data_IF_386465118810
#
_entry.id   IF_386465118810
#
_cell.length_a   1.000
_cell.length_b   1.000
_cell.length_c   1.000
_cell.angle_alpha   90.00
_cell.angle_beta   90.00
_cell.angle_gamma   90.00
#
_symmetry.space_group_name_H-M   'P 1'
#
loop_
_entity.id
_entity.type
_entity.pdbx_description
1 polymer ?
#
# COMPACT_ATOMS: atom_id res chain seq x y z
N UNK A 1 -30.66 -10.30 21.78
CA UNK A 1 -30.58 -9.75 20.25
C UNK A 1 -29.84 -8.39 20.32
N UNK A 2 -28.83 -8.34 19.12
CA UNK A 2 -28.15 -7.26 18.71
C UNK A 2 -28.80 -6.57 17.55
N UNK A 3 -29.20 -5.21 18.12
CA UNK A 3 -29.88 -3.97 17.77
C UNK A 3 -29.17 -3.60 16.46
N UNK A 4 -29.64 -4.34 15.36
CA UNK A 4 -28.81 -3.53 14.15
C UNK A 4 -29.05 -2.30 14.14
N UNK A 5 -27.55 -1.30 14.29
CA UNK A 5 -27.57 0.12 14.35
C UNK A 5 -27.97 0.71 12.83
N UNK A 6 -29.01 1.04 12.37
CA UNK A 6 -29.22 2.17 11.18
C UNK A 6 -28.27 3.13 11.02
N UNK A 7 -27.29 2.24 10.68
CA UNK A 7 -25.80 3.61 10.59
C UNK A 7 -26.49 3.73 9.22
N UNK A 8 -26.56 5.65 9.25
CA UNK A 8 -26.99 6.48 8.00
C UNK A 8 -25.59 6.41 6.84
N UNK A 9 -25.53 5.74 5.66
CA UNK A 9 -24.89 5.91 4.61
C UNK A 9 -23.97 6.87 4.37
N UNK A 10 -24.92 8.31 4.83
CA UNK A 10 -23.79 9.38 4.70
C UNK A 10 -22.92 9.79 5.99
N UNK A 11 -23.42 9.29 6.88
CA UNK A 11 -22.55 9.49 8.18
C UNK A 11 -21.48 8.53 7.77
N UNK A 12 -21.89 6.97 7.64
CA UNK A 12 -20.73 6.44 7.30
C UNK A 12 -19.62 6.74 6.36
N UNK A 13 -20.38 7.07 5.43
CA UNK A 13 -19.39 7.51 4.18
C UNK A 13 -18.59 8.87 4.69
N UNK A 14 -18.73 9.96 5.51
CA UNK A 14 -18.61 10.69 5.70
C UNK A 14 -17.09 10.38 7.01
N UNK A 15 -17.64 9.19 7.75
CA UNK A 15 -16.45 8.92 8.73
C UNK A 15 -14.67 8.16 8.06
N UNK A 16 -15.66 7.71 6.59
CA UNK A 16 -14.48 6.99 5.65
C UNK A 16 -13.67 8.08 4.78
N UNK A 17 -13.97 9.32 4.36
CA UNK A 17 -13.28 10.22 4.34
C UNK A 17 -12.44 10.65 5.21
N UNK A 18 -12.81 11.13 5.96
CA UNK A 18 -11.93 11.72 7.32
C UNK A 18 -11.14 10.61 8.10
N UNK A 19 -11.81 9.14 7.96
CA UNK A 19 -10.41 8.43 8.27
C UNK A 19 -9.41 8.33 6.77
N UNK A 20 -9.71 8.12 5.87
CA UNK A 20 -9.13 8.09 4.98
C UNK A 20 -7.62 9.49 5.03
N UNK A 21 -8.46 10.48 5.43
CA UNK A 21 -7.54 11.76 5.58
C UNK A 21 -6.56 11.45 6.67
N UNK A 22 -7.06 11.37 8.30
CA UNK A 22 -6.45 11.22 9.24
C UNK A 22 -5.16 9.98 8.66
N UNK A 23 -5.45 8.98 8.78
CA UNK A 23 -4.83 7.73 8.05
C UNK A 23 -3.46 8.63 6.69
N UNK A 24 -3.86 9.13 5.81
CA UNK A 24 -2.91 9.88 4.93
C UNK A 24 -1.93 10.53 5.53
N UNK A 25 -2.54 11.80 6.44
CA UNK A 25 -1.50 12.64 7.45
C UNK A 25 -0.77 11.92 8.40
N UNK A 26 -1.08 10.47 8.89
CA UNK A 26 -0.16 9.85 9.49
C UNK A 26 0.53 9.15 9.37
N UNK A 27 0.90 8.68 7.89
CA UNK A 27 1.34 7.79 7.14
C UNK A 27 2.48 8.60 6.46
N UNK A 28 2.05 9.82 5.86
CA UNK A 28 2.81 11.12 5.46
C UNK A 28 4.09 11.35 6.41
N UNK A 29 3.39 11.96 7.68
CA UNK A 29 4.13 11.80 9.10
C UNK A 29 5.25 10.94 9.55
N UNK A 30 4.82 9.38 9.09
CA UNK A 30 5.54 8.38 9.93
C UNK A 30 6.97 8.36 8.92
N UNK A 31 6.19 8.62 7.52
CA UNK A 31 7.12 8.57 6.70
C UNK A 31 8.10 9.00 6.64
N UNK A 32 8.02 10.60 6.70
CA UNK A 32 8.75 11.77 6.57
C UNK A 32 9.73 11.15 7.42
N UNK A 33 8.83 10.99 8.84
CA UNK A 33 10.11 10.79 10.20
C UNK A 33 11.30 9.54 10.28
N UNK A 34 10.58 8.15 9.46
CA UNK A 34 11.43 7.43 9.25
C UNK A 34 12.72 7.44 8.19
N UNK A 35 12.07 8.86 7.09
CA UNK A 35 12.94 8.84 5.96
C UNK A 35 14.10 9.32 6.70
N UNK A 36 13.74 10.41 7.44
CA UNK A 36 15.18 11.42 8.16
C UNK A 36 15.89 10.81 8.85
N UNK A 37 15.13 9.66 10.01
CA UNK A 37 16.35 8.86 10.81
C UNK A 37 17.14 7.68 9.77
N UNK A 38 16.31 7.30 8.74
CA UNK A 38 17.39 6.34 8.32
C UNK A 38 18.11 7.28 7.18
N UNK A 39 18.01 8.48 6.45
CA UNK A 39 18.93 8.77 5.17
C UNK A 39 19.56 10.06 6.09
N UNK A 40 18.69 10.64 7.00
CA UNK A 40 19.58 12.23 7.49
C UNK A 40 20.89 11.79 8.63
N UNK A 41 20.19 11.18 9.72
CA UNK A 41 20.47 10.89 10.94
C UNK A 41 21.27 10.05 10.65
N UNK A 42 21.05 9.00 9.65
CA UNK A 42 21.77 7.78 9.36
C UNK A 42 21.94 7.09 11.38
N UNK A 43 20.56 7.07 11.89
CA UNK A 43 20.74 5.89 12.61
C UNK A 43 20.41 4.42 12.44
N UNK A 44 21.51 3.62 13.66
CA UNK A 44 20.97 2.38 13.80
C UNK A 44 19.45 1.59 13.78
N UNK A 45 19.67 0.33 13.18
CA UNK A 45 18.49 -0.45 13.08
C UNK A 45 17.21 -0.12 14.35
N UNK A 46 18.27 -0.52 15.15
CA UNK A 46 17.50 -0.17 16.86
C UNK A 46 17.08 1.19 17.04
N UNK A 47 16.92 2.34 16.18
CA UNK A 47 16.64 3.21 16.86
C UNK A 47 15.49 3.60 15.54
N UNK A 48 15.19 3.29 15.02
CA UNK A 48 14.56 3.47 13.94
C UNK A 48 13.24 2.53 13.49
N UNK A 49 13.30 1.00 14.32
CA UNK A 49 12.60 0.34 14.27
C UNK A 49 11.41 -0.07 14.59
N UNK A 50 11.37 0.89 15.65
CA UNK A 50 10.14 0.93 16.61
C UNK A 50 8.69 1.54 16.07
N UNK A 51 9.52 2.35 15.71
CA UNK A 51 8.57 4.03 14.25
C UNK A 51 8.29 2.98 12.97
N UNK A 52 8.88 2.54 12.52
CA UNK A 52 8.73 1.36 11.03
C UNK A 52 7.98 0.43 11.54
N UNK A 53 7.90 -0.72 12.68
CA UNK A 53 6.82 -1.44 13.14
C UNK A 53 5.23 -0.42 13.70
N UNK A 54 5.31 0.72 13.95
CA UNK A 54 4.24 1.35 14.53
C UNK A 54 3.61 1.72 13.13
N UNK A 55 4.48 1.96 11.70
CA UNK A 55 3.69 2.46 10.64
C UNK A 55 3.21 1.03 10.14
N UNK A 56 3.85 -0.07 10.40
CA UNK A 56 3.45 -1.77 9.84
C UNK A 56 1.94 -1.83 9.94
N UNK A 57 1.92 -1.84 11.44
CA UNK A 57 1.08 -1.84 12.35
C UNK A 57 -0.47 -1.22 11.75
N UNK A 58 0.15 0.15 11.72
CA UNK A 58 -0.91 1.24 11.04
C UNK A 58 -1.38 0.74 9.89
N UNK A 59 -1.03 0.24 8.87
CA UNK A 59 -1.25 -0.11 7.69
C UNK A 59 -1.76 -1.07 7.62
N UNK A 60 -1.69 -2.20 8.15
CA UNK A 60 -2.17 -3.59 8.31
C UNK A 60 -3.82 -3.39 8.95
N UNK A 61 -3.36 -2.40 10.05
CA UNK A 61 -4.80 -2.20 10.47
C UNK A 61 -5.44 -1.71 9.41
N UNK A 62 -5.18 -0.31 8.54
CA UNK A 62 -5.68 0.50 8.31
C UNK A 62 -6.43 -0.29 6.76
N UNK A 63 -5.63 -1.74 6.49
CA UNK A 63 -5.90 -1.98 5.20
C UNK A 63 -6.83 -3.45 5.91
N UNK A 64 -7.20 -3.75 6.80
CA UNK A 64 -8.10 -4.46 6.76
C UNK A 64 -9.23 -3.95 7.44
N UNK A 65 -9.39 -2.48 7.70
CA UNK A 65 -10.49 -2.11 8.21
C UNK A 65 -11.15 -1.23 6.83
N UNK A 66 -10.07 -1.53 5.43
CA UNK A 66 -10.63 -0.58 4.31
C UNK A 66 -11.74 -2.12 3.49
N UNK A 67 -10.66 -3.46 4.28
CA UNK A 67 -11.54 -4.95 3.53
C UNK A 67 -12.88 -4.73 3.93
N UNK A 68 -12.42 -5.02 5.55
CA UNK A 68 -13.72 -5.01 6.19
C UNK A 68 -14.77 -4.32 5.92
N UNK A 69 -14.27 -3.07 5.47
CA UNK A 69 -15.53 -1.51 5.50
C UNK A 69 -16.10 -2.05 3.73
N UNK A 70 -15.54 -3.34 3.00
CA UNK A 70 -16.02 -2.89 1.30
C UNK A 70 -15.75 -2.06 0.60
N UNK A 71 -14.62 -1.09 0.86
CA UNK A 71 -14.15 0.07 0.18
C UNK A 71 -13.36 -0.52 -1.20
N UNK A 72 -13.01 -1.93 -1.11
CA UNK A 72 -12.17 -2.32 -1.97
C UNK A 72 -13.05 -3.30 -3.19
N UNK A 73 -14.52 -3.38 -2.85
CA UNK A 73 -15.92 -3.57 -3.45
C UNK A 73 -15.72 -3.52 -5.30
N UNK A 74 -15.94 -4.56 -6.06
CA UNK A 74 -15.49 -3.46 -7.59
C UNK A 74 -17.05 -2.71 -7.69
N UNK A 75 -17.49 -1.42 -8.32
CA UNK A 75 -18.52 -0.53 -8.97
C UNK A 75 -19.45 -1.52 -9.98
N UNK A 76 -20.63 -1.68 -9.59
CA UNK A 76 -21.32 -2.51 -10.35
C UNK A 76 -21.34 -1.86 -11.87
N UNK A 77 -20.88 -0.71 -11.69
CA UNK A 77 -20.53 -0.10 -13.28
C UNK A 77 -19.08 -0.85 -13.92
N UNK A 78 -19.15 -1.27 -15.27
CA UNK A 78 -18.38 -1.60 -16.06
C UNK A 78 -17.23 -0.33 -16.31
N UNK A 79 -17.66 0.26 -16.74
CA UNK A 79 -16.53 1.64 -16.96
C UNK A 79 -16.04 2.28 -15.69
N UNK A 80 -16.43 1.76 -14.31
CA UNK A 80 -15.68 2.33 -13.24
C UNK A 80 -14.47 1.25 -12.86
N UNK A 81 -15.26 -0.03 -13.54
CA UNK A 81 -14.26 -1.22 -12.99
C UNK A 81 -12.92 -1.58 -13.77
N UNK A 82 -13.46 -0.52 -15.24
CA UNK A 82 -12.29 -0.78 -16.08
C UNK A 82 -11.01 0.51 -15.54
N UNK A 83 -11.99 1.45 -14.90
CA UNK A 83 -11.26 2.74 -14.93
C UNK A 83 -10.16 2.48 -13.80
N UNK A 84 -11.22 1.80 -12.23
CA UNK A 84 -9.95 1.21 -11.18
C UNK A 84 -9.18 0.19 -11.54
N UNK A 85 -9.29 -0.66 -12.16
CA UNK A 85 -8.33 -1.59 -12.57
C UNK A 85 -7.38 -1.04 -13.63
N UNK A 86 -7.22 0.47 -14.50
CA UNK A 86 -5.80 1.00 -14.90
C UNK A 86 -5.72 1.86 -14.09
N UNK A 87 -6.10 2.44 -12.94
CA UNK A 87 -5.93 3.18 -12.03
C UNK A 87 -4.66 2.35 -11.12
N UNK A 88 -5.31 1.27 -10.49
CA UNK A 88 -4.10 0.32 -9.71
C UNK A 88 -2.71 -0.35 -10.71
N UNK A 89 -3.08 -0.59 -11.67
CA UNK A 89 -2.22 -1.08 -12.37
C UNK A 89 -1.09 -0.07 -12.78
N UNK A 90 -1.20 1.42 -13.19
CA UNK A 90 -0.24 2.55 -13.32
C UNK A 90 -0.16 2.72 -12.05
N UNK A 91 -0.40 3.09 -10.63
CA UNK A 91 -0.12 3.11 -9.12
C UNK A 91 1.00 1.70 -8.86
N UNK A 92 0.79 0.22 -9.63
CA UNK A 92 1.69 -0.67 -9.08
C UNK A 92 2.98 -0.26 -10.11
N UNK A 93 2.81 -0.01 -11.62
CA UNK A 93 3.73 0.10 -12.05
C UNK A 93 4.76 1.23 -11.81
N UNK A 94 4.17 2.19 -11.43
CA UNK A 94 4.85 3.65 -10.99
C UNK A 94 5.78 2.82 -9.48
N UNK A 95 4.91 2.48 -8.51
CA UNK A 95 5.49 1.60 -7.12
C UNK A 95 6.96 0.49 -7.81
N UNK A 96 6.40 -0.13 -8.63
CA UNK A 96 7.74 -0.86 -9.39
C UNK A 96 8.68 -0.03 -9.98
N UNK A 97 8.94 0.84 -10.63
CA UNK A 97 9.87 2.11 -10.93
C UNK A 97 10.85 2.88 -9.87
N UNK A 98 9.58 3.12 -8.73
CA UNK A 98 10.27 3.40 -7.48
C UNK A 98 11.22 2.34 -7.10
N UNK A 99 10.73 1.48 -6.75
CA UNK A 99 11.24 0.16 -5.55
C UNK A 99 12.87 -0.20 -6.82
N UNK A 100 12.39 -0.12 -7.72
CA UNK A 100 13.43 -0.71 -8.79
C UNK A 100 14.51 0.27 -8.58
N UNK A 101 14.47 1.48 -8.79
CA UNK A 101 15.48 2.94 -8.71
C UNK A 101 16.14 2.45 -7.37
N UNK A 102 15.80 2.65 -6.49
CA UNK A 102 15.93 2.19 -4.89
C UNK A 102 16.83 1.39 -4.56
N UNK A 103 16.54 0.06 -5.32
CA UNK A 103 17.38 -1.30 -5.35
C UNK A 103 18.60 -0.75 -6.25
N UNK A 104 18.52 -0.13 -7.12
CA UNK A 104 19.96 -0.13 -8.13
C UNK A 104 20.44 0.85 -7.00
N UNK A 105 20.08 2.30 -6.43
CA UNK A 105 20.72 3.16 -5.79
C UNK A 105 22.08 2.31 -4.63
N UNK A 106 20.67 1.24 -4.06
CA UNK A 106 21.46 0.62 -2.68
C UNK A 106 22.54 -0.15 -3.66
N UNK A 107 22.34 -1.21 -4.28
CA UNK A 107 23.14 -1.89 -4.99
C UNK A 107 24.30 -1.05 -5.45
N UNK A 108 24.26 -0.04 -6.41
CA UNK A 108 24.83 0.73 -6.86
C UNK A 108 26.12 1.33 -6.17
N UNK A 109 25.53 1.81 -4.85
CA UNK A 109 26.68 2.44 -3.46
C UNK A 109 27.68 1.59 -3.35
N UNK A 110 28.71 1.76 -4.17
CA UNK A 110 30.02 0.70 -3.27
C UNK A 110 30.77 0.19 -4.58
N UNK A 111 29.18 0.02 -5.66
CA UNK A 111 30.05 -1.38 -6.90
C UNK A 111 30.93 -0.48 -7.79
N UNK A 112 31.73 -1.51 -8.74
CA UNK A 112 32.54 -0.91 -9.76
C UNK A 112 32.25 -1.11 -11.15
N UNK A 113 32.48 -0.43 -11.97
CA UNK A 113 31.82 0.01 -13.48
C UNK A 113 31.68 -1.20 -13.73
N UNK A 114 31.92 -2.40 -14.01
CA UNK A 114 31.45 -4.02 -14.53
C UNK A 114 30.61 -4.49 -13.57
N UNK A 115 30.50 -3.81 -12.27
CA UNK A 115 28.81 -4.63 -11.15
C UNK A 115 27.75 -4.05 -11.75
N UNK A 116 27.85 -2.45 -11.96
CA UNK A 116 26.65 -1.37 -12.54
C UNK A 116 25.73 -2.62 -13.50
N UNK A 117 26.15 -3.22 -14.23
CA UNK A 117 25.25 -3.77 -15.46
C UNK A 117 24.52 -4.83 -15.32
N UNK A 118 25.33 -5.56 -13.89
CA UNK A 118 24.43 -6.47 -13.22
C UNK A 118 24.04 -6.11 -12.00
N UNK A 119 24.12 -4.71 -11.64
CA UNK A 119 22.94 -4.52 -10.98
C UNK A 119 21.87 -3.72 -11.10
N UNK A 120 21.94 -3.53 -12.16
CA UNK A 120 21.10 -3.02 -13.13
C UNK A 120 20.24 -4.08 -13.49
N UNK A 121 20.37 -4.94 -13.69
CA UNK A 121 19.89 -6.54 -14.45
C UNK A 121 19.21 -6.31 -12.73
N UNK A 122 19.94 -6.64 -11.95
CA UNK A 122 19.37 -7.45 -10.63
C UNK A 122 17.71 -6.68 -9.96
N UNK A 123 17.91 -5.28 -10.30
CA UNK A 123 17.26 -4.30 -10.00
C UNK A 123 15.94 -4.46 -10.69
N UNK A 124 16.22 -4.39 -11.76
CA UNK A 124 15.15 -4.74 -13.04
C UNK A 124 14.68 -6.30 -12.86
N UNK A 125 14.82 -7.17 -12.38
CA UNK A 125 14.23 -8.34 -12.13
C UNK A 125 13.89 -8.01 -10.83
N UNK A 126 14.21 -7.39 -9.59
CA UNK A 126 13.79 -7.16 -8.35
C UNK A 126 12.31 -6.44 -8.46
N UNK A 127 12.51 -5.62 -9.16
CA UNK A 127 11.29 -4.52 -9.73
C UNK A 127 9.97 -5.13 -10.60
N UNK A 128 10.00 -6.26 -11.72
CA UNK A 128 9.38 -7.10 -11.64
C UNK A 128 8.74 -7.90 -10.70
N UNK A 129 9.45 -8.70 -10.11
CA UNK A 129 8.94 -9.63 -9.18
C UNK A 129 8.04 -8.24 -8.32
N UNK A 130 8.12 -7.60 -7.72
CA UNK A 130 7.64 -6.45 -6.86
C UNK A 130 6.36 -6.25 -7.39
N UNK A 131 5.94 -6.02 -8.77
CA UNK A 131 5.18 -5.44 -9.89
C UNK A 131 4.21 -6.56 -9.27
N UNK A 132 4.83 -8.03 -9.41
CA UNK A 132 4.00 -8.70 -9.99
C UNK A 132 3.72 -9.43 -8.63
N UNK A 133 4.19 -8.96 -7.53
CA UNK A 133 3.46 -9.41 -6.34
C UNK A 133 2.36 -8.61 -5.89
N UNK A 134 2.63 -6.78 -5.92
CA UNK A 134 1.99 -6.13 -5.93
C UNK A 134 0.40 -5.91 -6.51
N UNK A 135 0.57 -7.07 -7.97
CA UNK A 135 -0.72 -7.09 -8.35
C UNK A 135 -1.31 -8.35 -8.00
N UNK A 136 -0.56 -9.35 -7.65
CA UNK A 136 -1.11 -10.66 -7.06
C UNK A 136 -2.41 -10.20 -5.57
N UNK A 137 -1.54 -9.41 -4.89
CA UNK A 137 -2.06 -8.30 -3.81
C UNK A 137 -3.55 -7.96 -3.65
N UNK A 138 -3.38 -6.68 -4.98
CA UNK A 138 -4.20 -6.23 -5.22
C UNK A 138 -5.58 -6.93 -5.65
N UNK A 139 -5.10 -7.99 -6.09
CA UNK A 139 -6.55 -9.33 -6.45
C UNK A 139 -6.98 -9.86 -5.51
N UNK A 140 -6.36 -10.31 -4.57
CA UNK A 140 -6.88 -10.48 -3.50
C UNK A 140 -7.68 -10.27 -2.75
N UNK A 141 -6.73 -8.52 -2.39
CA UNK A 141 -7.67 -7.66 -1.26
C UNK A 141 -9.41 -7.49 -1.88
N UNK A 142 -9.19 -7.72 -3.78
CA UNK A 142 -10.30 -7.19 -3.93
C UNK A 142 -11.46 -8.41 -3.76
N UNK A 143 -10.84 -9.70 -3.73
CA UNK A 143 -11.37 -10.80 -3.58
C UNK A 143 -11.99 -11.16 -2.39
N UNK A 144 -11.30 -10.92 -1.46
CA UNK A 144 -11.35 -11.22 0.27
C UNK A 144 -12.80 -9.67 0.36
N UNK A 145 -12.55 -8.45 -0.11
CA UNK A 145 -13.37 -7.41 -0.09
C UNK A 145 -14.61 -7.78 -0.40
N UNK A 146 -15.10 -8.38 -1.31
CA UNK A 146 -15.82 -8.90 -2.41
C UNK A 146 -16.78 -10.04 -1.74
N UNK A 147 -15.84 -11.46 -1.11
CA UNK A 147 -17.04 -11.78 -0.31
C UNK A 147 -17.61 -11.50 0.84
N UNK A 148 -16.70 -10.68 1.70
CA UNK A 148 -17.64 -9.73 2.91
C UNK A 148 -18.30 -8.87 3.07
N UNK A 149 -18.46 -8.40 1.25
CA UNK A 149 -19.80 -7.38 0.81
C UNK A 149 -20.82 -8.02 0.99
N UNK A 150 -20.64 -9.51 0.29
CA UNK A 150 -21.71 -10.36 0.16
C UNK A 150 -22.64 -10.98 1.03
N UNK A 151 -21.48 -11.22 2.15
CA UNK A 151 -21.79 -12.24 3.19
C UNK A 151 -22.64 -10.90 4.23
N UNK A 152 -22.13 -9.83 3.73
CA UNK A 152 -23.34 -8.38 5.07
C UNK A 152 -24.19 -8.20 4.54
N UNK A 153 -24.90 -8.58 2.63
CA UNK A 153 -25.81 -8.04 2.35
C UNK A 153 -26.67 -9.85 2.44
N UNK A 154 -26.24 -10.95 3.00
CA UNK A 154 -27.24 -11.81 3.04
C UNK A 154 -27.91 -11.77 4.61
#
# INVERSE_FOLDING_TARGET
MKKKRIVDERISGQLHIYGYQAFNLLFVGLMISTFVKVFVLRLDLKDWLDSFLILMVACGYYAIRCVAGGVFSMPDREDEQRSLKRKNLIANGIGAIVFGALSFSFDASGSSRSELIRNLAGSLVAAIIFFAGMTWFSLLYRKISHRINEEKLK
#
